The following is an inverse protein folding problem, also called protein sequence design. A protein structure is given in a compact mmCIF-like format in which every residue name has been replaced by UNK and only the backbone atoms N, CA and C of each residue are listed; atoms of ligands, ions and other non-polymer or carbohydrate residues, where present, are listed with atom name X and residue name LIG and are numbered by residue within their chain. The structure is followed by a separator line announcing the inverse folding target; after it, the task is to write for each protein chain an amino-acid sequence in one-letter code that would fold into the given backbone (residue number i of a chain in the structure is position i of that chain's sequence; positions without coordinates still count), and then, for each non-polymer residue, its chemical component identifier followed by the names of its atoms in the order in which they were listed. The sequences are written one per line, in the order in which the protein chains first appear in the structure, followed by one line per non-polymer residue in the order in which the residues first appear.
data_IF_871449438346
#
_entry.id   IF_871449438346
#
_cell.length_a   1.000
_cell.length_b   1.000
_cell.length_c   1.000
_cell.angle_alpha   90.00
_cell.angle_beta   90.00
_cell.angle_gamma   90.00
#
_symmetry.space_group_name_H-M   'P 1'
#
loop_
_entity.id
_entity.type
_entity.pdbx_description
1 polymer ?
#
# COMPACT_ATOMS: atom_id res chain seq x y z
N UNK A 1 -2.79 11.41 -9.04
CA UNK A 1 -2.46 11.07 -7.69
C UNK A 1 -3.13 12.34 -6.44
N UNK A 2 -2.21 13.75 -7.05
CA UNK A 2 -1.56 14.65 -6.13
C UNK A 2 -2.81 15.79 -5.66
N UNK A 3 -3.85 15.51 -5.84
CA UNK A 3 -5.34 15.83 -6.29
C UNK A 3 -6.20 15.34 -5.84
N UNK A 4 -5.90 13.47 -5.27
CA UNK A 4 -7.16 12.96 -4.29
C UNK A 4 -7.42 13.21 -2.94
N UNK A 5 -8.64 12.55 -3.07
CA UNK A 5 -9.73 13.36 -1.83
C UNK A 5 -10.09 11.94 -1.11
N UNK A 6 -9.52 10.40 -1.66
CA UNK A 6 -9.69 9.50 -0.86
C UNK A 6 -8.54 8.83 -0.23
N UNK A 7 -8.71 7.83 0.73
CA UNK A 7 -7.76 7.36 1.17
C UNK A 7 -7.09 6.55 -0.11
N UNK A 8 -5.59 6.57 0.13
CA UNK A 8 -4.95 5.73 -0.76
C UNK A 8 -4.06 4.25 0.29
N UNK A 9 -4.04 3.02 -0.31
CA UNK A 9 -2.61 2.63 0.13
C UNK A 9 -2.23 2.03 -0.85
N UNK A 10 -0.68 2.00 -1.39
CA UNK A 10 -0.34 1.21 -2.11
C UNK A 10 0.54 0.10 -1.16
N UNK A 11 0.31 -1.29 -1.95
CA UNK A 11 1.36 -2.54 -1.47
C UNK A 11 2.11 -2.80 -2.38
N UNK A 12 3.65 -2.88 -2.24
CA UNK A 12 4.82 -2.96 -2.91
C UNK A 12 5.29 -4.64 -2.32
N UNK A 13 5.65 -5.61 -3.56
CA UNK A 13 6.97 -6.38 -2.26
C UNK A 13 8.22 -5.88 -2.62
N UNK A 14 8.85 -6.51 -1.45
CA UNK A 14 10.24 -5.71 -1.34
C UNK A 14 11.67 -6.51 -2.35
N UNK A 15 10.88 -7.40 -2.97
CA UNK A 15 11.43 -8.57 -4.24
C UNK A 15 11.12 -7.91 -5.14
N UNK A 16 10.52 -7.33 -5.82
CA UNK A 16 9.80 -6.50 -7.12
C UNK A 16 10.42 -6.48 -7.58
N UNK A 17 10.49 -6.75 -8.92
CA UNK A 17 11.82 -6.28 -9.77
C UNK A 17 11.35 -5.25 -11.07
N UNK A 18 9.84 -5.12 -11.38
CA UNK A 18 9.40 -4.53 -12.57
C UNK A 18 8.92 -3.28 -12.27
N UNK A 19 8.54 -3.12 -10.87
CA UNK A 19 8.17 -1.77 -10.61
C UNK A 19 8.83 -0.81 -9.61
N UNK A 20 9.70 -0.16 -9.99
CA UNK A 20 10.57 0.84 -9.34
C UNK A 20 9.84 1.46 -7.79
N UNK A 21 10.06 0.92 -6.69
CA UNK A 21 9.39 1.54 -5.35
C UNK A 21 10.53 3.24 -5.15
N UNK A 22 11.13 3.12 -5.10
CA UNK A 22 12.02 4.62 -5.12
C UNK A 22 11.51 6.04 -6.35
N UNK A 23 10.82 5.56 -7.15
CA UNK A 23 10.12 6.03 -8.06
C UNK A 23 8.96 6.42 -7.25
N UNK A 24 8.28 5.57 -7.00
CA UNK A 24 7.05 5.24 -6.58
C UNK A 24 6.64 6.57 -5.46
N UNK A 25 7.74 5.92 -4.39
CA UNK A 25 8.22 6.56 -3.02
C UNK A 25 8.43 8.38 -3.42
N UNK A 26 8.63 9.17 -4.77
CA UNK A 26 9.18 10.45 -5.29
C UNK A 26 7.31 10.49 -5.28
N UNK A 27 6.43 10.47 -5.55
CA UNK A 27 5.28 10.74 -6.02
C UNK A 27 4.60 11.81 -4.69
N UNK A 28 3.97 12.53 -5.48
CA UNK A 28 3.30 13.30 -4.12
C UNK A 28 1.95 12.50 -4.04
N UNK A 29 1.59 12.07 -2.81
CA UNK A 29 0.81 11.46 -2.46
C UNK A 29 -0.60 11.82 -1.10
N UNK A 30 -0.76 12.90 -1.32
CA UNK A 30 -1.65 13.50 -0.14
C UNK A 30 -2.24 12.12 0.91
N UNK A 31 -2.91 11.88 0.10
CA UNK A 31 -3.85 10.43 1.04
C UNK A 31 -3.44 9.10 1.59
N UNK A 32 -1.71 9.50 1.68
CA UNK A 32 -0.86 8.17 1.17
C UNK A 32 -1.86 7.36 2.67
N UNK A 33 -1.89 6.31 3.22
CA UNK A 33 -1.88 5.12 3.66
C UNK A 33 -0.60 5.53 4.91
N UNK A 34 -1.00 5.38 6.08
CA UNK A 34 0.20 5.69 6.73
C UNK A 34 1.17 6.49 6.36
N UNK A 35 1.13 7.71 5.72
CA UNK A 35 1.95 8.28 4.52
C UNK A 35 3.12 7.86 4.31
N UNK A 36 2.99 6.33 3.84
CA UNK A 36 4.02 5.29 3.14
C UNK A 36 3.41 4.51 2.53
N UNK A 37 4.59 3.90 1.57
CA UNK A 37 4.48 2.71 0.81
C UNK A 37 4.53 1.21 1.83
N UNK A 38 3.66 0.51 1.61
CA UNK A 38 3.39 -0.77 2.21
C UNK A 38 4.02 -1.97 1.86
N UNK A 39 5.40 -2.39 2.36
CA UNK A 39 6.48 -3.67 1.86
C UNK A 39 6.06 -4.99 2.50
N UNK A 40 5.67 -5.69 1.58
CA UNK A 40 5.51 -6.77 2.14
C UNK A 40 6.76 -7.74 2.20
N UNK A 41 7.04 -8.09 3.16
CA UNK A 41 8.72 -9.02 2.82
C UNK A 41 8.45 -10.46 2.56
N UNK A 42 9.76 -11.05 1.98
CA UNK A 42 9.55 -11.95 1.36
C UNK A 42 8.42 -12.48 -0.11
N UNK A 43 8.15 -10.94 -0.95
CA UNK A 43 7.28 -11.03 -2.07
C UNK A 43 7.91 -10.26 -3.44
N UNK A 44 7.55 -10.62 -4.22
CA UNK A 44 7.54 -10.10 -5.72
C UNK A 44 6.41 -9.42 -6.20
N UNK A 45 6.41 -9.36 -7.38
CA UNK A 45 5.38 -8.70 -8.22
C UNK A 45 3.96 -9.10 -8.01
N UNK A 46 3.72 -10.19 -7.50
CA UNK A 46 2.71 -10.64 -7.06
C UNK A 46 2.04 -10.88 -5.54
N UNK A 47 2.41 -10.15 -4.59
CA UNK A 47 2.43 -10.25 -2.83
C UNK A 47 0.71 -11.08 -2.46
N UNK A 48 0.04 -10.58 -3.37
CA UNK A 48 -1.47 -11.25 -3.06
C UNK A 48 -1.68 -12.88 -3.51
N UNK A 49 -0.36 -13.37 -4.75
CA UNK A 49 -0.76 -14.67 -4.96
C UNK A 49 0.31 -15.32 -3.92
N UNK A 50 1.62 -14.58 -3.84
CA UNK A 50 2.87 -15.27 -2.69
C UNK A 50 2.99 -15.13 -1.58
N UNK A 51 2.36 -14.65 -0.85
CA UNK A 51 2.09 -14.35 0.54
C UNK A 51 0.29 -13.59 0.84
N UNK A 52 -0.05 -14.39 0.33
CA UNK A 52 -1.74 -14.02 0.59
C UNK A 52 -2.30 -13.39 1.85
N UNK A 53 -1.82 -14.56 3.21
CA UNK A 53 -1.81 -14.07 4.76
C UNK A 53 -1.38 -12.45 4.97
N UNK A 54 -0.70 -12.48 4.88
CA UNK A 54 0.24 -10.81 5.15
C UNK A 54 -0.32 -9.66 4.14
N UNK A 55 -0.83 -9.91 2.76
CA UNK A 55 -1.61 -9.22 1.47
C UNK A 55 -2.74 -8.84 2.46
N UNK A 56 -3.75 -10.41 2.88
CA UNK A 56 -4.68 -10.09 3.23
C UNK A 56 -5.37 -9.19 4.66
N UNK A 57 -4.27 -9.95 5.51
CA UNK A 57 -3.59 -8.71 6.68
C UNK A 57 -3.69 -7.32 6.55
N UNK A 58 -3.14 -6.94 5.94
CA UNK A 58 -2.62 -5.41 5.52
C UNK A 58 -3.74 -4.46 4.76
N UNK A 59 -4.37 -5.72 3.83
CA UNK A 59 -5.83 -5.13 3.39
C UNK A 59 -6.87 -4.96 4.09
N UNK A 60 -7.37 -5.93 4.92
CA UNK A 60 -8.26 -5.41 6.64
C UNK A 60 -7.93 -4.53 7.26
N UNK A 61 -6.05 -4.50 7.77
CA UNK A 61 -5.99 -3.43 8.17
C UNK A 61 -6.20 -1.73 7.57
N UNK A 62 -6.33 -1.26 6.22
CA UNK A 62 -6.84 -0.35 5.57
C UNK A 62 -8.19 -0.15 5.35
N UNK A 63 -8.80 -1.28 5.27
CA UNK A 63 -10.29 -1.59 5.11
C UNK A 63 -10.56 -1.09 6.21
N UNK A 64 -10.35 -1.46 7.57
CA UNK A 64 -10.89 -1.50 8.73
C UNK A 64 -10.55 -0.31 8.96
N UNK A 65 -9.69 0.66 9.09
CA UNK A 65 -9.29 2.02 8.95
C UNK A 65 -9.84 3.11 8.71
N UNK A 66 -10.30 2.79 7.61
CA UNK A 66 -11.06 4.02 6.36
C UNK A 66 -12.58 3.69 6.28
N UNK A 67 -13.26 2.56 6.78
CA UNK A 67 -14.63 2.23 7.20
C UNK A 67 -15.21 3.00 8.92
N UNK A 68 -14.27 2.45 9.93
CA UNK A 68 -14.17 2.52 11.01
C UNK A 68 -13.91 3.71 11.51
N UNK A 69 -12.92 4.56 10.88
CA UNK A 69 -11.97 5.95 11.28
C UNK A 69 -12.70 7.02 10.10
N UNK A 70 -13.53 7.93 11.22
CA UNK A 70 -13.56 9.52 11.07
C UNK A 70 -12.10 9.77 11.06
N UNK A 71 -11.26 9.39 9.63
CA UNK A 71 -10.10 9.90 9.20
C UNK A 71 -10.15 11.50 8.83
N UNK A 72 -9.74 12.39 9.77
CA UNK A 72 -9.43 13.98 9.48
C UNK A 72 -9.44 14.35 7.79
#
# INVERSE_FOLDING_TARGET
VGNMKIPLMIIHGEQEQLVNADYIAKLKMPNLWNGEIQFIANAGHAPHWETPEKFNSLLMNFITDVTIGDRP
#
